data_IF_947992757665
#
_entry.id   IF_947992757665
#
_cell.length_a   1.000
_cell.length_b   1.000
_cell.length_c   1.000
_cell.angle_alpha   90.00
_cell.angle_beta   90.00
_cell.angle_gamma   90.00
#
_symmetry.space_group_name_H-M   'P 1'
#
loop_
_entity.id
_entity.type
_entity.pdbx_description
1 polymer ?
#
# COMPACT_ATOMS: atom_id res chain seq x y z
N UNK A 1 -11.32 4.33 9.40
CA UNK A 1 -10.73 3.37 8.31
C UNK A 1 -9.60 3.50 7.74
N UNK A 2 -8.77 2.76 7.40
CA UNK A 2 -7.75 3.21 6.36
C UNK A 2 -7.04 2.33 5.12
N UNK A 3 -7.10 3.02 4.05
CA UNK A 3 -6.36 2.22 3.05
C UNK A 3 -5.07 2.78 3.03
N UNK A 4 -4.43 1.85 3.24
CA UNK A 4 -2.56 2.18 2.45
C UNK A 4 -2.16 1.91 1.34
N UNK A 5 -2.06 2.75 0.66
CA UNK A 5 -1.66 2.65 -1.01
C UNK A 5 0.23 1.97 -0.74
N UNK A 6 0.18 1.41 -1.47
CA UNK A 6 1.29 1.11 -1.79
C UNK A 6 2.07 1.04 -2.89
N UNK A 7 2.87 1.70 -3.56
CA UNK A 7 2.89 1.87 -5.32
C UNK A 7 4.34 0.91 -5.85
N UNK A 8 4.54 0.41 -6.48
CA UNK A 8 5.72 -0.16 -7.06
C UNK A 8 6.20 -0.60 -8.35
N UNK A 9 6.82 -0.43 -8.83
CA UNK A 9 7.46 -0.92 -10.03
C UNK A 9 7.56 -2.26 -10.42
N UNK A 10 7.55 -3.17 -9.07
CA UNK A 10 8.09 -4.38 -9.08
C UNK A 10 9.55 -4.92 -8.70
N UNK A 11 9.88 -6.11 -8.34
CA UNK A 11 11.19 -6.79 -7.89
C UNK A 11 11.62 -6.06 -6.40
N UNK A 12 10.93 -5.44 -5.92
CA UNK A 12 10.48 -5.31 -3.95
C UNK A 12 9.76 -6.46 -3.18
N UNK A 13 9.41 -7.22 -3.42
CA UNK A 13 8.45 -8.14 -2.70
C UNK A 13 8.95 -8.37 -1.35
N UNK A 14 9.87 -9.13 -0.95
CA UNK A 14 10.61 -8.53 0.00
C UNK A 14 10.24 -7.49 1.29
N UNK A 15 10.86 -6.38 0.65
CA UNK A 15 10.20 -4.82 1.43
C UNK A 15 8.94 -4.65 1.10
N UNK A 16 8.19 -5.19 0.21
CA UNK A 16 6.71 -4.68 0.57
C UNK A 16 6.10 -5.40 1.37
N UNK A 17 6.25 -7.00 1.54
CA UNK A 17 5.90 -7.85 2.85
C UNK A 17 6.18 -7.02 4.00
N UNK A 18 7.61 -6.52 4.08
CA UNK A 18 8.24 -5.86 5.52
C UNK A 18 7.16 -4.63 6.50
N UNK A 19 6.71 -3.78 4.42
CA UNK A 19 5.71 -3.13 4.80
C UNK A 19 4.59 -3.26 5.46
N UNK A 20 3.98 -4.78 4.96
CA UNK A 20 2.65 -4.95 5.17
C UNK A 20 2.72 -5.19 6.58
N UNK A 21 4.16 -5.80 6.96
CA UNK A 21 4.81 -6.69 8.28
C UNK A 21 4.22 -5.39 9.52
N UNK A 22 4.58 -4.42 9.26
CA UNK A 22 4.56 -2.86 9.65
C UNK A 22 3.34 -2.44 9.88
N UNK A 23 2.61 -2.38 8.95
CA UNK A 23 1.28 -2.27 9.03
C UNK A 23 0.31 -3.17 9.98
N UNK A 24 0.53 -4.39 9.89
CA UNK A 24 -0.22 -5.43 10.41
C UNK A 24 0.09 -5.26 12.27
N UNK A 25 1.52 -4.93 12.36
CA UNK A 25 1.89 -4.29 13.91
C UNK A 25 0.77 -3.59 14.54
N UNK A 26 0.79 -2.66 13.80
CA UNK A 26 -0.10 -1.42 14.56
C UNK A 26 -1.39 -2.13 15.24
N UNK A 27 -1.83 -3.05 14.44
CA UNK A 27 -3.32 -3.52 14.91
C UNK A 27 -4.52 -2.64 14.91
N UNK A 28 -4.36 -2.33 13.40
CA UNK A 28 -5.53 -0.95 13.66
C UNK A 28 -6.56 -2.27 13.53
N UNK A 29 -7.86 -1.46 13.68
CA UNK A 29 -9.04 -2.42 13.77
C UNK A 29 -9.53 -2.35 12.67
N UNK A 30 -9.42 -1.71 11.51
CA UNK A 30 -10.23 -1.65 10.09
C UNK A 30 -9.14 -0.82 9.60
N UNK A 31 -8.86 -1.44 8.62
CA UNK A 31 -7.71 -1.40 7.70
C UNK A 31 -8.04 -2.62 6.44
N UNK A 32 -7.73 -1.83 5.19
CA UNK A 32 -7.10 -2.65 3.69
C UNK A 32 -5.67 -2.33 3.06
N UNK A 33 -4.96 -3.03 2.60
CA UNK A 33 -3.73 -2.80 2.32
C UNK A 33 -4.27 -2.63 0.44
N UNK A 34 -3.73 -1.68 -0.56
CA UNK A 34 -3.74 -2.11 -1.77
C UNK A 34 -2.54 -1.20 -2.82
N UNK A 35 -1.96 -2.44 -3.53
CA UNK A 35 -0.38 -2.73 -4.32
C UNK A 35 -1.02 -2.25 -5.46
N UNK A 36 -0.63 -1.15 -5.98
CA UNK A 36 -0.61 -0.60 -7.10
C UNK A 36 0.61 -1.07 -8.10
N UNK A 37 0.78 -1.69 -9.03
CA UNK A 37 2.47 -2.43 -9.70
C UNK A 37 1.94 -4.34 -10.12
N UNK A 38 2.98 -4.54 -9.96
CA UNK A 38 3.59 -6.01 -10.21
C UNK A 38 4.01 -6.41 -8.40
N UNK A 39 2.98 -7.14 -8.14
CA UNK A 39 3.56 -7.52 -6.62
C UNK A 39 2.85 -8.86 -6.26
N UNK A 40 3.20 -9.80 -5.81
CA UNK A 40 2.07 -11.52 -5.67
C UNK A 40 2.07 -11.47 -4.32
N UNK A 41 0.90 -11.40 -3.35
CA UNK A 41 0.43 -11.51 -2.16
C UNK A 41 -0.35 -12.35 -1.57
N UNK A 42 -0.69 -12.90 -1.26
CA UNK A 42 -1.79 -14.08 -0.66
C UNK A 42 -2.30 -13.91 1.17
N UNK A 43 -2.31 -12.03 1.30
CA UNK A 43 -2.42 -11.78 2.45
C UNK A 43 -4.27 -11.33 2.76
N UNK A 44 -4.32 -11.47 3.63
CA UNK A 44 -5.92 -11.35 3.91
C UNK A 44 -6.25 -10.04 3.40
N UNK A 45 -5.74 -9.02 3.99
CA UNK A 45 -6.25 -7.26 4.11
C UNK A 45 -5.35 -6.91 2.68
N UNK A 46 -5.26 -7.78 1.80
CA UNK A 46 -4.34 -6.99 0.70
C UNK A 46 -5.11 -7.60 -0.72
N UNK A 47 -4.98 -6.05 -1.60
CA UNK A 47 -5.47 -6.35 -2.76
C UNK A 47 -4.28 -5.84 -3.48
N UNK A 48 -4.13 -6.72 -4.56
CA UNK A 48 -3.03 -6.28 -5.75
C UNK A 48 -4.31 -5.85 -6.78
N UNK A 49 -3.62 -4.51 -7.72
CA UNK A 49 -4.12 -4.11 -8.71
C UNK A 49 -2.53 -4.29 -9.91
N UNK A 50 -2.43 -4.86 -10.86
CA UNK A 50 -1.64 -4.54 -11.57
C UNK A 50 -1.75 -3.31 -12.60
N UNK A 51 -0.64 -2.91 -12.31
CA UNK A 51 -0.61 -1.77 -13.24
C UNK A 51 -0.53 -2.55 -15.04
N UNK A 52 -1.32 -1.44 -15.73
CA UNK A 52 -1.63 -1.98 -17.31
C UNK A 52 -0.65 -1.23 -17.97
N UNK A 53 -0.34 -0.47 -17.76
CA UNK A 53 1.07 0.01 -18.06
C UNK A 53 2.46 0.16 -18.58
N UNK A 54 2.71 -1.03 -19.49
CA UNK A 54 3.95 -1.67 -19.30
C UNK A 54 5.02 -0.99 -20.10
N UNK A 55 4.43 0.09 -20.96
CA UNK A 55 5.49 1.03 -21.49
C UNK A 55 6.14 1.74 -19.91
N UNK A 56 5.46 2.56 -19.49
CA UNK A 56 5.78 3.25 -18.41
C UNK A 56 5.43 2.33 -17.01
N UNK A 57 6.05 1.76 -16.69
CA UNK A 57 5.84 0.72 -15.56
C UNK A 57 6.14 2.21 -13.59
N UNK A 58 7.03 2.37 -14.31
CA UNK A 58 7.28 3.76 -13.02
C UNK A 58 6.50 4.80 -13.10
N UNK A 59 5.10 5.03 -13.55
CA UNK A 59 4.23 6.42 -13.39
C UNK A 59 3.87 6.44 -12.20
N UNK A 60 4.76 7.09 -11.34
CA UNK A 60 3.90 7.42 -9.93
C UNK A 60 2.93 7.53 -9.72
N UNK A 61 2.44 9.42 -10.53
CA UNK A 61 1.30 9.91 -10.28
C UNK A 61 0.21 8.86 -10.64
N UNK A 62 0.11 8.49 -12.03
CA UNK A 62 -1.36 7.41 -12.89
C UNK A 62 -1.63 6.64 -11.80
N UNK A 63 -0.26 5.74 -10.92
CA UNK A 63 -0.65 4.56 -9.85
C UNK A 63 -1.22 5.83 -8.83
N UNK A 64 -0.86 6.83 -8.27
CA UNK A 64 -1.89 7.67 -7.42
C UNK A 64 -3.09 7.59 -7.23
N UNK A 65 -3.48 7.85 -8.85
CA UNK A 65 -4.65 8.49 -8.91
C UNK A 65 -5.44 7.29 -9.34
N UNK A 66 -5.02 6.51 -9.85
CA UNK A 66 -5.58 4.87 -9.81
C UNK A 66 -5.63 4.21 -8.26
N UNK A 67 -4.94 4.37 -7.34
CA UNK A 67 -4.61 4.02 -6.06
C UNK A 67 -5.93 4.64 -5.75
N UNK A 68 -5.96 6.24 -5.19
CA UNK A 68 -7.51 7.00 -4.99
C UNK A 68 -8.29 6.91 -5.45
N UNK A 69 -8.70 6.56 -6.81
CA UNK A 69 -9.60 5.94 -7.40
C UNK A 69 -10.56 4.56 -6.75
N UNK A 70 -9.22 3.76 -6.32
CA UNK A 70 -9.81 2.20 -6.04
C UNK A 70 -10.25 2.07 -4.25
N UNK A 71 -9.08 3.13 -4.18
CA UNK A 71 -9.28 2.90 -2.28
C UNK A 71 -11.21 3.09 -1.34
N UNK A 72 -11.20 2.20 -0.79
CA UNK A 72 -12.60 2.00 -0.07
C UNK A 72 -12.69 2.72 1.14
N UNK A 73 -12.11 3.49 1.67
CA UNK A 73 -11.62 3.96 2.78
C UNK A 73 -11.69 5.03 2.87
N UNK A 74 -12.56 5.71 4.00
CA UNK A 74 -11.90 7.80 4.00
C UNK A 74 -10.57 7.77 4.25
N UNK A 75 -9.94 7.27 4.49
CA UNK A 75 -9.01 7.93 5.00
C UNK A 75 -7.66 6.78 4.00
N UNK A 76 -6.78 7.53 2.85
CA UNK A 76 -6.04 7.29 2.11
C UNK A 76 -4.40 7.65 2.41
N UNK A 77 -3.62 6.74 3.06
CA UNK A 77 -2.20 6.67 2.93
C UNK A 77 -1.36 6.35 1.72
N UNK A 78 -0.82 7.07 1.40
CA UNK A 78 0.15 6.76 0.32
C UNK A 78 1.98 6.58 1.08
N UNK A 79 2.55 5.54 0.21
CA UNK A 79 3.41 4.62 0.66
C UNK A 79 4.46 3.78 -0.75
N UNK A 80 5.61 4.34 -0.62
CA UNK A 80 6.01 4.10 -1.91
C UNK A 80 6.86 2.48 -0.91
N UNK A 81 7.48 1.81 -1.89
CA UNK A 81 7.89 0.27 -1.92
C UNK A 81 8.90 0.19 -1.04
N UNK A 82 9.50 1.43 -0.56
CA UNK A 82 10.41 1.59 0.37
C UNK A 82 10.33 1.87 1.56
N UNK A 83 9.05 2.58 2.25
CA UNK A 83 9.19 2.92 3.21
C UNK A 83 7.95 2.18 4.36
N UNK A 84 8.56 1.82 5.41
CA UNK A 84 7.64 0.75 6.59
C UNK A 84 6.90 2.37 7.43
N UNK A 85 6.27 1.86 8.40
CA UNK A 85 5.93 2.47 9.54
C UNK A 85 6.47 2.23 10.23
N UNK A 86 6.94 3.08 11.45
CA UNK A 86 7.94 2.55 12.51
C UNK A 86 6.76 2.32 13.45
N UNK A 87 6.97 1.49 15.08
CA UNK A 87 6.12 1.35 15.65
C UNK A 87 5.70 2.49 16.44
N UNK A 88 4.14 2.69 16.83
CA UNK A 88 3.20 3.63 17.12
C UNK A 88 2.78 4.68 16.49
N UNK A 89 3.01 4.48 14.69
CA UNK A 89 2.44 5.16 14.12
C UNK A 89 1.44 5.52 14.27
N UNK A 90 0.47 4.31 14.42
CA UNK A 90 -1.86 4.38 14.40
C UNK A 90 -1.61 5.47 15.38
N UNK A 91 -0.93 4.91 16.27
CA UNK A 91 -1.45 6.07 17.68
C UNK A 91 -0.79 7.63 17.37
N UNK A 92 0.10 7.82 16.74
CA UNK A 92 0.86 8.95 16.29
C UNK A 92 -0.07 9.83 15.85
N UNK A 93 -0.87 9.12 14.95
CA UNK A 93 -2.01 9.34 13.80
C UNK A 93 -3.01 9.92 14.26
N UNK A 94 -3.76 9.11 14.87
CA UNK A 94 -5.18 9.09 16.40
C UNK A 94 -4.93 10.70 16.73
N UNK A 95 -4.22 11.12 17.17
CA UNK A 95 -3.70 12.59 17.74
C UNK A 95 -4.60 13.66 17.11
#
# INVERSE_FOLDING_TARGET
MITFGIITGGGQTSFINQIIDSIEAEKIPQYEILVIGSFLSAREHTRVYEFPDKQFPDWITKKKNILAQLATFETLVFLHDYIKLKEGWYQGFLQ
#
